data_IF_161736744427
#
_entry.id   IF_161736744427
#
_cell.length_a   1.000
_cell.length_b   1.000
_cell.length_c   1.000
_cell.angle_alpha   90.00
_cell.angle_beta   90.00
_cell.angle_gamma   90.00
#
_symmetry.space_group_name_H-M   'P 1'
#
loop_
_entity.id
_entity.type
_entity.pdbx_description
1 polymer ?
#
# COMPACT_ATOMS: atom_id res chain seq x y z
N UNK A 1 26.99 -37.99 9.76
CA UNK A 1 27.44 -36.52 10.28
C UNK A 1 26.97 -35.42 9.60
N UNK A 2 27.97 -35.40 8.34
CA UNK A 2 28.08 -34.37 7.45
C UNK A 2 26.84 -34.72 6.61
N UNK A 3 26.09 -35.47 6.22
CA UNK A 3 24.68 -35.74 6.08
C UNK A 3 23.23 -34.54 6.64
N UNK A 4 23.60 -34.96 7.84
CA UNK A 4 22.47 -34.17 8.27
C UNK A 4 22.39 -32.89 8.79
N UNK A 5 23.99 -31.77 8.88
CA UNK A 5 24.27 -30.35 8.73
C UNK A 5 24.19 -30.06 7.44
N UNK A 6 24.05 -30.60 6.27
CA UNK A 6 23.69 -29.88 5.08
C UNK A 6 21.90 -29.92 4.92
N UNK A 7 21.72 -31.07 5.24
CA UNK A 7 19.46 -30.70 5.44
C UNK A 7 19.28 -29.79 6.49
N UNK A 8 19.91 -29.48 7.77
CA UNK A 8 19.50 -28.80 8.29
C UNK A 8 19.94 -26.84 8.17
N UNK A 9 21.14 -27.12 7.02
CA UNK A 9 21.39 -25.65 6.84
C UNK A 9 20.55 -25.58 5.47
N UNK A 10 19.79 -26.17 4.62
CA UNK A 10 18.45 -26.10 3.71
C UNK A 10 17.39 -26.03 4.27
N UNK A 11 16.98 -26.13 5.22
CA UNK A 11 15.63 -26.10 5.81
C UNK A 11 15.92 -24.31 6.64
N UNK A 12 16.89 -24.42 7.41
CA UNK A 12 16.88 -23.20 7.62
C UNK A 12 16.94 -21.43 6.46
N UNK A 13 17.86 -22.07 5.52
CA UNK A 13 17.95 -20.81 4.30
C UNK A 13 16.60 -21.17 3.74
N UNK A 14 15.92 -21.88 3.80
CA UNK A 14 14.04 -21.94 3.29
C UNK A 14 13.34 -20.85 4.04
N UNK A 15 13.92 -21.39 5.52
CA UNK A 15 13.34 -20.19 6.31
C UNK A 15 13.59 -18.78 6.31
N UNK A 16 14.52 -18.58 6.17
CA UNK A 16 14.75 -16.94 5.86
C UNK A 16 14.40 -16.55 4.71
N UNK A 17 14.06 -17.65 3.11
CA UNK A 17 13.67 -16.41 2.19
C UNK A 17 11.85 -16.22 2.28
N UNK A 18 11.58 -16.65 3.29
CA UNK A 18 10.31 -16.65 3.51
C UNK A 18 9.41 -15.32 4.32
N UNK A 19 10.17 -14.55 4.90
CA UNK A 19 9.84 -13.04 5.66
C UNK A 19 9.16 -12.14 4.63
N UNK A 20 8.08 -12.91 4.11
CA UNK A 20 7.11 -11.43 3.45
C UNK A 20 6.78 -10.37 4.04
N UNK A 21 7.29 -9.02 4.32
CA UNK A 21 6.65 -8.48 5.59
C UNK A 21 5.01 -8.28 5.22
N UNK A 22 4.45 -9.07 6.23
CA UNK A 22 3.39 -9.12 6.36
C UNK A 22 2.68 -7.42 7.38
N UNK A 23 3.10 -6.08 6.98
CA UNK A 23 2.86 -5.06 7.69
C UNK A 23 1.23 -4.61 6.29
N UNK A 24 0.55 -4.59 6.93
CA UNK A 24 -0.97 -4.01 6.50
C UNK A 24 -0.98 -2.62 6.52
N UNK A 25 -0.16 -2.29 7.50
CA UNK A 25 0.04 -0.37 7.23
C UNK A 25 1.53 -0.19 7.57
N UNK A 26 1.60 1.23 6.94
CA UNK A 26 2.91 1.76 6.79
C UNK A 26 3.24 3.44 7.35
N UNK A 27 3.85 3.55 7.97
CA UNK A 27 4.42 5.12 8.44
C UNK A 27 4.43 5.86 7.00
N UNK A 28 3.99 7.55 7.05
CA UNK A 28 4.18 8.16 6.29
C UNK A 28 5.64 8.18 5.64
N UNK A 29 6.23 8.40 6.54
CA UNK A 29 8.25 8.49 6.08
C UNK A 29 8.39 6.98 5.03
N UNK A 30 7.66 5.39 5.43
CA UNK A 30 8.12 4.73 4.89
C UNK A 30 7.30 4.66 3.29
N UNK A 31 6.24 5.39 3.42
CA UNK A 31 5.73 4.98 1.98
C UNK A 31 6.08 6.52 1.46
N UNK A 32 7.07 7.41 1.42
CA UNK A 32 7.46 8.36 0.95
C UNK A 32 8.69 7.91 0.18
N UNK A 33 9.43 6.78 0.84
CA UNK A 33 10.41 6.18 0.46
C UNK A 33 10.02 5.10 -0.93
N UNK A 34 9.45 4.32 -0.32
CA UNK A 34 8.50 3.20 -1.17
C UNK A 34 7.81 3.68 -2.70
N UNK A 35 7.22 4.96 -2.95
CA UNK A 35 6.42 5.30 -3.89
C UNK A 35 7.48 5.72 -4.97
N UNK A 36 8.77 5.59 -4.53
CA UNK A 36 9.68 5.57 -5.55
C UNK A 36 9.74 4.57 -6.31
N UNK A 37 9.48 3.54 -6.10
CA UNK A 37 9.55 2.22 -6.65
C UNK A 37 8.55 2.06 -7.75
N UNK A 38 9.12 1.89 -8.92
CA UNK A 38 8.08 1.71 -9.91
C UNK A 38 7.15 0.35 -9.96
N UNK A 39 7.80 -0.64 -9.23
CA UNK A 39 6.49 -1.74 -8.62
C UNK A 39 5.27 -1.18 -7.60
N UNK A 40 4.81 0.06 -7.85
CA UNK A 40 4.26 0.40 -6.65
C UNK A 40 2.96 1.26 -7.31
N UNK A 41 1.45 1.41 -6.90
CA UNK A 41 0.45 2.35 -7.54
C UNK A 41 0.77 3.41 -6.09
N UNK A 42 0.48 4.01 -6.27
CA UNK A 42 -0.96 4.93 -5.09
C UNK A 42 -2.36 4.76 -5.50
N UNK A 43 -3.25 4.16 -4.73
CA UNK A 43 -4.63 4.57 -4.68
C UNK A 43 -5.26 5.67 -3.58
N UNK A 44 -5.59 6.73 -4.20
CA UNK A 44 -6.17 7.51 -3.69
C UNK A 44 -8.11 7.26 -2.98
N UNK A 45 -8.58 6.77 -2.13
CA UNK A 45 -9.90 6.32 -1.69
C UNK A 45 -11.19 7.42 -1.19
N UNK A 46 -10.34 9.07 -1.17
CA UNK A 46 -11.38 10.23 -0.81
C UNK A 46 -12.30 10.36 -2.51
N UNK A 47 -13.24 11.10 -2.21
CA UNK A 47 -13.81 12.04 -2.82
C UNK A 47 -13.10 12.74 -4.03
N UNK A 48 -13.70 12.72 -5.17
CA UNK A 48 -13.17 13.80 -6.00
C UNK A 48 -12.66 15.03 -5.52
N UNK A 49 -13.65 15.97 -4.91
CA UNK A 49 -13.93 17.06 -4.05
C UNK A 49 -12.56 17.13 -3.55
N UNK A 50 -12.60 15.65 -2.34
CA UNK A 50 -11.00 16.14 -1.85
C UNK A 50 -9.81 15.74 -2.41
N UNK A 51 -9.86 15.42 -3.33
CA UNK A 51 -8.88 14.99 -4.57
C UNK A 51 -8.34 16.17 -4.90
N UNK A 52 -8.96 17.42 -5.32
CA UNK A 52 -9.03 18.52 -5.84
C UNK A 52 -9.40 19.50 -4.62
N UNK A 53 -9.07 19.15 -3.78
CA UNK A 53 -9.19 19.88 -2.68
C UNK A 53 -8.01 20.99 -1.87
N UNK A 54 -7.99 21.09 -0.94
CA UNK A 54 -7.30 22.05 -0.26
C UNK A 54 -5.81 21.77 -0.30
N UNK A 55 -6.33 20.11 0.65
CA UNK A 55 -4.90 18.78 0.42
C UNK A 55 -4.39 19.11 -0.78
N UNK A 56 -5.24 18.85 -1.68
CA UNK A 56 -4.75 18.60 -3.24
C UNK A 56 -4.53 16.42 -3.27
N UNK A 57 -3.25 16.24 -3.86
CA UNK A 57 -3.23 14.65 -4.03
C UNK A 57 -1.71 14.23 -4.51
N UNK A 58 -1.43 13.25 -4.36
CA UNK A 58 -0.06 12.62 -4.73
C UNK A 58 -0.24 12.52 -6.08
N UNK A 59 0.92 12.81 -6.56
CA UNK A 59 1.50 13.02 -7.79
C UNK A 59 1.31 11.66 -8.63
N UNK A 60 0.27 11.18 -10.04
CA UNK A 60 0.10 9.98 -9.87
C UNK A 60 -0.52 8.95 -9.66
N UNK A 61 -1.45 9.30 -8.26
CA UNK A 61 -2.65 8.98 -7.51
C UNK A 61 -3.54 8.02 -8.86
N UNK A 62 -3.95 7.29 -8.86
CA UNK A 62 -5.66 6.98 -9.07
C UNK A 62 -6.47 7.17 -7.73
N UNK A 63 -7.51 7.95 -8.33
CA UNK A 63 -8.36 7.70 -7.68
C UNK A 63 -9.63 6.91 -7.80
N UNK A 64 -10.10 6.31 -6.66
CA UNK A 64 -11.46 5.70 -7.03
C UNK A 64 -12.30 5.76 -5.33
N UNK A 65 -13.07 6.27 -5.65
CA UNK A 65 -13.69 7.27 -4.08
C UNK A 65 -13.63 5.48 -3.16
N UNK A 66 -13.76 5.35 -2.02
CA UNK A 66 -14.14 4.17 -1.20
C UNK A 66 -15.75 3.62 -1.40
N UNK A 67 -16.61 4.30 -1.84
CA UNK A 67 -17.85 3.89 -1.98
C UNK A 67 -18.23 3.29 -3.56
N UNK A 68 -17.61 3.52 -4.62
CA UNK A 68 -17.22 3.25 -6.09
C UNK A 68 -16.32 2.18 -5.65
N UNK A 69 -15.54 1.68 -4.94
CA UNK A 69 -14.31 0.80 -4.79
C UNK A 69 -14.81 -0.32 -5.51
N UNK A 70 -15.99 -0.87 -4.56
CA UNK A 70 -16.60 -2.48 -5.27
C UNK A 70 -16.85 -2.68 -6.25
N UNK A 71 -17.52 -1.59 -6.98
CA UNK A 71 -18.29 -1.62 -8.35
C UNK A 71 -16.73 -1.19 -9.45
N UNK A 72 -15.72 -0.56 -9.01
CA UNK A 72 -14.53 -0.39 -9.89
C UNK A 72 -13.56 -1.01 -9.70
N UNK A 73 -13.12 -2.14 -9.12
CA UNK A 73 -12.39 -2.84 -8.50
C UNK A 73 -11.34 -3.40 -9.46
N UNK A 74 -11.99 -3.87 -10.62
CA UNK A 74 -11.88 -4.45 -11.92
C UNK A 74 -11.02 -3.53 -13.20
N UNK A 75 -10.74 -2.57 -12.46
CA UNK A 75 -10.23 -1.20 -13.05
C UNK A 75 -8.87 -1.61 -12.82
N UNK A 76 -8.44 -2.43 -11.55
CA UNK A 76 -6.98 -2.35 -10.86
C UNK A 76 -6.58 -3.83 -11.39
N UNK A 77 -7.15 -4.52 -12.14
CA UNK A 77 -7.06 -5.90 -12.28
C UNK A 77 -5.57 -6.09 -13.08
N UNK A 78 -5.16 -5.21 -14.02
CA UNK A 78 -3.74 -4.95 -14.46
C UNK A 78 -2.72 -4.95 -13.60
N UNK A 79 -2.57 -4.02 -12.97
CA UNK A 79 -1.81 -4.11 -11.81
C UNK A 79 -1.69 -4.91 -10.53
N UNK A 80 -2.71 -6.12 -10.42
CA UNK A 80 -2.71 -7.14 -9.05
C UNK A 80 -1.04 -7.67 -8.51
N UNK A 81 -0.30 -7.28 -9.52
CA UNK A 81 1.28 -8.15 -9.17
C UNK A 81 1.60 -6.56 -8.69
N UNK A 82 1.74 -5.13 -8.57
CA UNK A 82 1.97 -4.71 -7.97
C UNK A 82 1.62 -4.08 -6.80
N UNK A 83 2.69 -3.73 -5.85
CA UNK A 83 1.99 -2.95 -4.63
C UNK A 83 0.72 -1.80 -4.50
N UNK A 84 -0.13 -2.10 -3.77
CA UNK A 84 -1.08 -0.37 -3.53
C UNK A 84 -0.92 -0.09 -2.87
N UNK A 85 -0.34 1.01 -2.38
CA UNK A 85 -0.39 2.34 -1.29
C UNK A 85 -1.73 2.92 -1.12
N UNK A 86 -2.86 2.39 -0.37
CA UNK A 86 -3.93 3.10 -0.16
C UNK A 86 -3.61 4.22 0.62
N UNK A 87 -4.30 5.41 0.25
CA UNK A 87 -4.33 6.42 0.74
C UNK A 87 -6.10 7.35 1.25
N UNK A 88 -6.01 8.40 2.21
CA UNK A 88 -7.63 8.85 1.83
C UNK A 88 -7.02 10.29 3.03
N UNK A 89 -7.65 10.41 3.81
CA UNK A 89 -7.20 11.76 4.36
C UNK A 89 -6.49 11.48 5.68
N UNK A 90 -7.04 10.49 6.53
CA UNK A 90 -6.01 10.16 7.64
C UNK A 90 -5.90 8.82 8.14
N UNK A 91 -6.62 8.04 7.30
CA UNK A 91 -5.89 6.58 7.14
C UNK A 91 -7.50 5.14 7.54
N UNK A 92 -8.41 6.20 8.30
CA UNK A 92 -9.88 4.97 8.34
C UNK A 92 -10.35 4.50 6.99
N UNK A 93 -11.02 5.26 5.65
CA UNK A 93 -10.74 4.79 4.89
C UNK A 93 -10.06 4.20 3.83
N UNK A 94 -8.93 4.68 3.97
CA UNK A 94 -7.61 3.72 3.23
C UNK A 94 -7.68 2.54 3.89
N UNK A 95 -7.62 2.29 5.32
CA UNK A 95 -7.89 1.04 6.35
C UNK A 95 -8.74 -0.09 5.13
N UNK A 96 -10.04 0.76 5.44
CA UNK A 96 -11.12 -0.38 4.75
C UNK A 96 -10.71 -0.77 2.98
N UNK A 97 -10.51 0.30 2.47
CA UNK A 97 -10.12 -0.27 1.15
C UNK A 97 -8.95 -1.35 0.61
N UNK A 98 -7.82 -0.83 2.00
CA UNK A 98 -7.27 -2.16 2.06
C UNK A 98 -7.13 -3.27 2.11
N UNK A 99 -8.13 -3.68 3.59
CA UNK A 99 -8.54 -4.51 3.64
C UNK A 99 -10.01 -5.42 2.21
N UNK A 100 -10.34 -4.50 1.97
CA UNK A 100 -11.03 -4.87 0.09
C UNK A 100 -10.24 -5.84 -0.62
N UNK A 101 -9.97 -4.55 -1.15
CA UNK A 101 -8.17 -5.12 -2.23
C UNK A 101 -8.03 -6.88 -1.80
N UNK A 102 -7.08 -6.45 -0.32
CA UNK A 102 -6.17 -7.53 -0.02
C UNK A 102 -7.23 -9.10 0.09
N UNK A 103 -8.43 -8.75 0.40
CA UNK A 103 -9.87 -9.57 0.26
C UNK A 103 -10.27 -10.31 -1.19
N UNK A 104 -9.73 -9.47 -1.90
CA UNK A 104 -10.29 -9.99 -4.06
C UNK A 104 -8.78 -10.01 -4.47
N UNK A 105 -7.55 -10.46 -3.66
CA UNK A 105 -6.24 -11.15 -4.16
C UNK A 105 -5.43 -9.91 -4.62
N UNK A 106 -5.51 -8.83 -4.15
CA UNK A 106 -4.33 -7.60 -4.42
C UNK A 106 -3.39 -7.56 -3.20
N UNK A 107 -2.13 -6.90 -3.24
CA UNK A 107 -1.21 -6.84 -2.18
C UNK A 107 -1.67 -5.17 -2.01
N UNK A 108 -2.42 -4.76 -0.62
CA UNK A 108 -2.47 -3.33 -0.87
C UNK A 108 -1.98 -3.43 1.08
N UNK A 109 -1.57 -1.93 1.13
CA UNK A 109 -1.15 -1.60 2.46
C UNK A 109 -1.88 -0.14 2.99
N UNK A 110 -2.04 0.02 3.80
CA UNK A 110 -2.96 0.84 4.15
C UNK A 110 -1.97 2.30 4.66
N UNK A 111 -1.41 3.55 4.14
CA UNK A 111 -0.96 5.11 4.94
C UNK A 111 -1.55 5.17 5.85
N UNK A 112 -0.83 5.46 7.04
CA UNK A 112 -1.03 5.93 8.59
C UNK A 112 -0.83 7.54 8.11
N UNK A 113 -1.91 7.80 8.98
CA UNK A 113 -1.68 9.52 8.54
C UNK A 113 -2.33 10.13 7.87
N UNK A 114 -2.19 9.24 6.47
CA UNK A 114 -3.24 10.26 5.13
C UNK A 114 -2.53 11.35 4.90
N UNK A 115 -3.60 11.70 3.86
CA UNK A 115 -3.30 12.86 2.89
C UNK A 115 -2.69 14.75 3.69
N UNK A 116 -3.45 14.30 5.02
CA UNK A 116 -3.03 15.24 6.38
C UNK A 116 -1.46 15.07 6.63
N UNK A 117 -1.09 14.25 6.84
CA UNK A 117 0.72 13.64 7.51
C UNK A 117 1.61 14.00 6.31
N UNK A 118 0.94 13.65 5.03
CA UNK A 118 1.88 14.15 3.88
C UNK A 118 2.27 15.22 3.28
N UNK A 119 1.02 16.29 3.75
CA UNK A 119 1.14 17.82 3.32
C UNK A 119 1.84 18.46 4.79
N UNK A 120 2.04 17.50 5.89
CA UNK A 120 2.60 17.79 7.47
C UNK A 120 4.62 18.19 7.23
N UNK A 121 4.61 16.95 6.34
CA UNK A 121 6.33 16.38 6.09
C UNK A 121 6.77 17.23 4.71
N UNK A 122 5.38 17.79 3.50
CA UNK A 122 5.93 18.78 2.23
C UNK A 122 5.71 20.13 3.40
N UNK A 123 5.25 20.47 4.04
CA UNK A 123 5.77 21.57 5.10
C UNK A 123 6.82 22.17 5.67
N UNK A 124 7.22 20.72 6.16
CA UNK A 124 8.75 20.83 6.82
C UNK A 124 10.08 20.76 6.03
N UNK A 125 10.58 20.86 4.91
CA UNK A 125 11.22 20.99 3.64
C UNK A 125 11.56 22.50 2.95
#
# INVERSE_FOLDING_TARGET
>A
MIKYLFSIFIVIFLFIMCSKDNRDVISMKEFKSGILDSDTIVLDVRTEEEFYGPLGHIEGAMLIPIDDLEDRVSELNSIKNKKIYVVCRTGGRSGRGKDFLNSNGFTAVNVDGGMVAWRSLENEQ
#
